data_IF_159872715518
#
_entry.id   IF_159872715518
#
_cell.length_a   1.000
_cell.length_b   1.000
_cell.length_c   1.000
_cell.angle_alpha   90.00
_cell.angle_beta   90.00
_cell.angle_gamma   90.00
#
_symmetry.space_group_name_H-M   'P 1'
#
loop_
_entity.id
_entity.type
_entity.pdbx_description
1 polymer ?
#
# COMPACT_ATOMS: atom_id res chain seq x y z
N UNK A 1 -12.56 19.39 11.68
CA UNK A 1 -12.82 18.33 11.35
C UNK A 1 -13.44 18.58 10.06
N UNK A 2 -14.98 19.00 9.93
CA UNK A 2 -15.94 19.34 9.21
C UNK A 2 -14.94 20.09 7.72
N UNK A 3 -14.42 21.09 7.99
CA UNK A 3 -13.52 22.39 7.08
C UNK A 3 -13.15 21.56 6.58
N UNK A 4 -12.02 20.79 6.98
CA UNK A 4 -10.91 20.48 6.29
C UNK A 4 -11.06 19.59 4.97
N UNK A 5 -11.95 19.05 5.61
CA UNK A 5 -12.83 17.72 4.47
C UNK A 5 -13.67 18.40 3.38
N UNK A 6 -13.99 19.34 3.49
CA UNK A 6 -14.76 20.44 2.70
C UNK A 6 -13.53 21.09 2.05
N UNK A 7 -12.58 21.44 2.51
CA UNK A 7 -11.75 22.19 2.10
C UNK A 7 -10.59 21.10 1.09
N UNK A 8 -10.07 20.02 1.41
CA UNK A 8 -9.39 19.56 0.49
C UNK A 8 -9.89 17.77 0.11
N UNK A 9 -10.81 17.06 0.57
CA UNK A 9 -11.66 15.93 0.08
C UNK A 9 -12.94 16.44 0.35
N UNK A 10 -13.70 17.38 -0.36
CA UNK A 10 -15.30 16.90 -0.27
C UNK A 10 -15.68 15.76 -0.90
N UNK A 11 -17.05 15.11 -0.51
CA UNK A 11 -17.29 14.07 -1.04
C UNK A 11 -17.74 14.27 -2.40
N UNK A 12 -17.71 13.19 -3.15
CA UNK A 12 -17.41 13.28 -4.67
C UNK A 12 -16.09 13.57 -5.75
N UNK A 13 -15.17 14.59 -4.79
CA UNK A 13 -13.86 15.19 -5.26
C UNK A 13 -13.01 13.92 -5.73
N UNK A 14 -11.99 14.09 -6.73
CA UNK A 14 -11.24 13.14 -7.27
C UNK A 14 -10.27 12.28 -6.07
N UNK A 15 -9.75 13.00 -5.08
CA UNK A 15 -8.97 12.68 -3.89
C UNK A 15 -9.53 11.90 -3.26
N UNK A 16 -11.24 11.96 -2.72
CA UNK A 16 -12.11 11.30 -2.23
C UNK A 16 -12.72 10.17 -2.11
N UNK A 17 -12.36 9.95 -3.95
CA UNK A 17 -12.86 9.13 -4.46
C UNK A 17 -11.55 8.00 -4.74
N UNK A 18 -10.46 8.70 -4.65
CA UNK A 18 -8.77 7.78 -4.58
C UNK A 18 -8.95 7.05 -3.46
N UNK A 19 -8.98 7.88 -2.16
CA UNK A 19 -9.13 7.69 -0.47
C UNK A 19 -9.88 6.46 -0.59
N UNK A 20 -11.00 6.67 -0.70
CA UNK A 20 -12.44 5.69 -0.82
C UNK A 20 -11.73 3.96 -1.78
N UNK A 21 -11.31 3.96 -3.16
CA UNK A 21 -10.78 2.91 -3.19
C UNK A 21 -9.70 2.49 -2.81
N UNK A 22 -8.84 3.11 -2.23
CA UNK A 22 -7.37 2.70 -1.32
C UNK A 22 -7.87 2.08 -0.31
N UNK A 23 -8.84 2.11 0.41
CA UNK A 23 -9.59 1.52 1.78
C UNK A 23 -10.30 0.52 1.07
N UNK A 24 -10.86 0.15 -0.06
CA UNK A 24 -11.52 -1.02 -0.77
C UNK A 24 -10.86 -1.64 -1.07
N UNK A 25 -9.22 -1.69 -1.56
CA UNK A 25 -8.00 -2.35 -1.70
C UNK A 25 -7.84 -3.07 -0.35
N UNK A 26 -7.32 -1.73 0.34
CA UNK A 26 -7.04 -2.47 1.87
C UNK A 26 -8.14 -3.32 2.61
N UNK A 27 -9.22 -3.85 2.36
CA UNK A 27 -10.23 -4.06 2.97
C UNK A 27 -10.10 -5.72 2.15
N UNK A 28 -9.64 -6.01 0.85
CA UNK A 28 -9.29 -6.81 -0.07
C UNK A 28 -7.98 -7.67 0.60
N UNK A 29 -7.26 -6.89 0.82
CA UNK A 29 -5.74 -6.84 1.66
C UNK A 29 -5.62 -8.21 2.63
N UNK A 30 -6.74 -7.30 3.57
CA UNK A 30 -6.85 -7.03 5.05
C UNK A 30 -7.46 -8.30 5.07
N UNK A 31 -8.71 -9.13 4.27
CA UNK A 31 -9.08 -10.52 4.39
C UNK A 31 -8.51 -11.56 3.68
N UNK A 32 -7.00 -11.06 3.23
CA UNK A 32 -6.35 -12.05 2.69
C UNK A 32 -5.24 -12.18 3.86
N UNK A 33 -4.66 -11.20 4.19
CA UNK A 33 -3.90 -11.32 5.75
C UNK A 33 -4.64 -12.20 6.49
N UNK A 34 -5.63 -11.72 7.12
CA UNK A 34 -6.72 -12.57 7.75
C UNK A 34 -6.78 -13.95 7.57
N UNK A 35 -7.05 -14.48 6.23
CA UNK A 35 -7.04 -16.09 6.00
C UNK A 35 -5.71 -16.70 6.11
N UNK A 36 -4.60 -15.93 5.94
CA UNK A 36 -3.24 -16.31 5.94
C UNK A 36 -2.13 -16.20 7.57
N UNK A 37 -3.10 -15.60 8.53
CA UNK A 37 -2.26 -15.38 9.35
C UNK A 37 -1.29 -14.66 9.43
N UNK A 38 -1.38 -13.47 8.30
CA UNK A 38 -0.39 -12.28 8.65
C UNK A 38 -0.75 -10.75 9.41
N UNK A 39 -0.18 -11.11 9.51
CA UNK A 39 0.13 -9.28 10.61
C UNK A 39 0.56 -8.22 10.14
N UNK A 40 -0.13 -6.97 9.84
CA UNK A 40 0.37 -6.10 8.86
C UNK A 40 -0.41 -4.66 10.11
N UNK A 41 0.64 -3.51 10.00
CA UNK A 41 0.26 -2.10 10.61
C UNK A 41 0.01 -1.16 9.38
N UNK A 42 -0.69 -0.82 9.68
CA UNK A 42 -0.50 0.72 9.27
C UNK A 42 0.34 1.44 9.46
N UNK A 43 1.05 2.35 8.25
CA UNK A 43 2.34 2.83 8.28
C UNK A 43 2.28 4.66 8.67
N UNK A 44 3.37 5.48 8.82
CA UNK A 44 3.15 6.76 8.36
C UNK A 44 2.09 7.82 8.56
N UNK A 45 1.64 8.36 7.75
CA UNK A 45 0.22 9.25 7.34
C UNK A 45 -1.04 8.09 7.41
N UNK A 46 -0.90 7.13 7.46
CA UNK A 46 -1.86 5.95 7.34
C UNK A 46 -2.13 5.72 8.58
N UNK A 47 -1.84 5.17 9.32
CA UNK A 47 -1.62 5.22 10.92
C UNK A 47 -2.02 6.37 11.60
N UNK A 48 -1.66 7.40 11.58
CA UNK A 48 -1.81 8.97 12.08
C UNK A 48 -3.42 9.61 11.76
N UNK A 49 -3.55 9.15 10.03
CA UNK A 49 -5.10 9.80 10.03
C UNK A 49 -5.85 8.94 10.75
N UNK A 50 -6.04 7.45 10.57
CA UNK A 50 -7.01 6.29 11.73
C UNK A 50 -6.80 6.93 12.60
N UNK A 51 -5.71 7.27 13.36
CA UNK A 51 -5.95 7.23 14.80
C UNK A 51 -6.56 9.32 15.36
N UNK A 52 -5.81 9.96 14.31
CA UNK A 52 -6.09 11.52 14.52
C UNK A 52 -7.21 11.89 13.75
N UNK A 53 -7.76 11.31 12.79
CA UNK A 53 -9.34 11.57 11.83
C UNK A 53 -10.32 10.87 11.91
N UNK A 54 -10.06 9.85 12.29
CA UNK A 54 -11.02 8.03 12.19
C UNK A 54 -11.24 7.98 10.78
N UNK A 55 -9.65 8.40 9.99
CA UNK A 55 -9.42 7.73 8.54
C UNK A 55 -8.44 8.51 7.59
N UNK A 56 -8.29 8.96 6.61
CA UNK A 56 -7.74 9.11 5.85
C UNK A 56 -7.55 10.89 6.63
N UNK A 57 -6.19 11.65 6.47
CA UNK A 57 -5.87 13.03 6.53
C UNK A 57 -6.49 13.11 4.88
N UNK A 58 -7.19 14.71 5.52
CA UNK A 58 -7.84 14.96 4.10
C UNK A 58 -7.43 15.23 3.08
N UNK A 59 -5.93 15.55 3.30
CA UNK A 59 -5.08 16.07 2.17
C UNK A 59 -4.02 14.51 1.76
N UNK A 60 -4.23 13.74 2.37
CA UNK A 60 -3.65 12.40 1.86
C UNK A 60 -3.81 11.89 0.35
N UNK A 61 -2.93 11.22 -0.39
CA UNK A 61 -3.81 10.75 -1.39
C UNK A 61 -2.56 9.08 -1.62
N UNK A 62 -2.37 8.69 -0.67
CA UNK A 62 -1.57 7.38 -0.68
C UNK A 62 -1.96 6.65 0.50
N UNK A 63 -1.81 5.44 0.73
CA UNK A 63 -2.16 4.51 1.49
C UNK A 63 -1.37 3.34 1.87
N UNK A 64 -0.93 3.36 3.22
CA UNK A 64 0.48 2.56 3.33
C UNK A 64 0.07 1.38 4.63
N UNK A 65 0.98 0.06 4.28
CA UNK A 65 0.88 -1.32 5.26
C UNK A 65 2.35 -1.71 5.55
N UNK A 66 2.47 -1.78 6.48
CA UNK A 66 4.08 -2.47 6.90
C UNK A 66 3.79 -3.86 7.20
N UNK A 67 4.79 -4.61 6.79
CA UNK A 67 4.43 -5.93 6.83
C UNK A 67 6.08 -6.65 7.61
N UNK A 68 5.86 -7.65 8.41
CA UNK A 68 7.94 -8.04 8.70
C UNK A 68 7.94 -8.69 7.55
N UNK A 69 9.38 -8.85 6.89
CA UNK A 69 10.03 -9.10 5.46
C UNK A 69 9.71 -11.20 5.42
N UNK A 70 9.42 -11.65 6.69
CA UNK A 70 8.50 -13.07 6.50
C UNK A 70 7.80 -13.20 5.93
N UNK A 71 6.93 -12.32 6.18
CA UNK A 71 5.00 -12.45 6.08
C UNK A 71 5.47 -11.62 4.46
N UNK A 72 5.78 -10.63 4.15
CA UNK A 72 5.66 -10.08 3.00
C UNK A 72 6.23 -10.89 1.95
N UNK A 73 7.50 -12.17 2.24
CA UNK A 73 7.61 -12.91 1.06
C UNK A 73 6.44 -13.96 0.53
N UNK A 74 6.05 -14.18 2.20
CA UNK A 74 4.64 -14.97 1.47
C UNK A 74 3.65 -13.98 0.94
N UNK A 75 3.37 -12.81 1.20
CA UNK A 75 2.29 -12.03 0.16
C UNK A 75 2.58 -12.00 -0.97
N UNK A 76 4.21 -11.56 -1.00
CA UNK A 76 4.63 -11.64 -2.90
C UNK A 76 3.81 -12.97 -3.55
N UNK A 77 3.90 -13.77 -2.95
CA UNK A 77 3.22 -15.54 -3.65
C UNK A 77 2.04 -15.50 -3.66
N UNK A 78 1.21 -15.42 -2.49
CA UNK A 78 -0.33 -15.17 -2.30
C UNK A 78 -1.29 -14.40 -3.42
N UNK A 79 -0.88 -12.93 -2.87
CA UNK A 79 -1.38 -11.58 -3.48
C UNK A 79 -2.17 -12.25 -5.41
N UNK A 80 -1.03 -12.22 -6.00
CA UNK A 80 -1.07 -12.60 -7.38
C UNK A 80 -2.08 -13.94 -7.77
N UNK A 81 -2.52 -14.85 -7.06
CA UNK A 81 -3.50 -15.56 -6.87
C UNK A 81 -4.71 -15.51 -6.26
N UNK A 82 -4.66 -14.70 -5.17
CA UNK A 82 -5.87 -14.43 -4.60
C UNK A 82 -6.76 -12.81 -4.61
N UNK A 83 -6.35 -12.00 -5.04
CA UNK A 83 -6.32 -10.73 -5.56
C UNK A 83 -7.75 -11.21 -6.72
N UNK A 84 -9.13 -10.20 -7.07
CA UNK A 84 -9.57 -10.33 -7.94
C UNK A 84 -9.29 -9.57 -9.05
N UNK A 85 -9.71 -9.79 -9.96
CA UNK A 85 -9.23 -9.69 -11.47
C UNK A 85 -9.25 -8.18 -11.62
N UNK A 86 -10.03 -7.35 -10.91
CA UNK A 86 -9.89 -5.84 -10.83
C UNK A 86 -8.59 -5.21 -10.41
N UNK A 87 -7.88 -6.01 -9.77
CA UNK A 87 -6.95 -5.75 -8.99
C UNK A 87 -5.80 -6.38 -8.86
N UNK A 88 -4.11 -5.63 -8.96
CA UNK A 88 -3.07 -6.33 -9.59
C UNK A 88 -1.90 -6.30 -8.50
N UNK A 89 -0.44 -7.30 -8.03
CA UNK A 89 -0.08 -7.50 -7.37
C UNK A 89 0.89 -6.81 -8.32
N UNK A 90 2.04 -5.44 -7.67
CA UNK A 90 3.41 -5.39 -8.50
C UNK A 90 4.55 -5.00 -7.87
N UNK A 91 5.39 -5.32 -8.26
CA UNK A 91 6.90 -5.51 -7.42
C UNK A 91 8.00 -5.54 -8.99
N UNK A 92 8.90 -5.17 -8.27
CA UNK A 92 10.70 -5.73 -9.04
C UNK A 92 10.27 -6.47 -9.66
N UNK A 93 9.17 -8.09 -9.12
CA UNK A 93 9.72 -9.34 -9.69
C UNK A 93 8.53 -8.76 -11.40
N UNK A 94 7.32 -8.36 -11.05
CA UNK A 94 6.80 -8.74 -11.70
C UNK A 94 6.31 -7.52 -12.71
N UNK A 95 7.70 -6.64 -12.56
CA UNK A 95 7.21 -5.23 -13.48
C UNK A 95 8.61 -4.89 -13.38
N UNK A 96 9.78 -5.27 -14.52
CA UNK A 96 11.21 -4.67 -14.80
C UNK A 96 11.38 -3.16 -14.83
N UNK A 97 10.63 -2.40 -14.98
CA UNK A 97 10.40 -1.26 -14.83
C UNK A 97 10.54 -0.53 -13.54
N UNK A 98 9.88 -1.44 -12.35
CA UNK A 98 9.74 -1.01 -11.24
C UNK A 98 11.09 -0.64 -10.54
N UNK A 99 11.68 0.22 -9.86
CA UNK A 99 12.91 0.65 -9.37
C UNK A 99 12.90 -0.10 -8.04
N UNK A 100 11.44 0.21 -7.47
CA UNK A 100 10.88 0.62 -5.64
C UNK A 100 11.16 -0.68 -5.19
N UNK A 101 11.80 -0.46 -3.67
CA UNK A 101 12.05 -1.87 -2.66
C UNK A 101 10.47 -2.38 -2.33
N UNK A 102 9.03 -1.48 -2.91
CA UNK A 102 8.36 -1.44 -1.99
C UNK A 102 6.81 -2.10 -3.00
N UNK A 103 6.35 -3.31 -2.79
CA UNK A 103 5.41 -3.67 -3.57
C UNK A 103 3.70 -2.85 -3.73
N UNK A 104 3.00 -2.89 -4.14
CA UNK A 104 2.00 -1.88 -4.49
C UNK A 104 0.90 -3.44 -5.13
N UNK A 105 -0.26 -2.79 -4.01
CA UNK A 105 -1.57 -3.81 -5.13
C UNK A 105 -2.43 -2.60 -5.52
N UNK A 106 -2.40 -2.99 -6.58
CA UNK A 106 -3.36 -1.46 -7.78
C UNK A 106 -4.74 -2.00 -8.72
N UNK A 107 -5.19 -1.12 -8.65
CA UNK A 107 -6.77 -1.16 -9.02
C UNK A 107 -6.31 -1.15 -10.94
N UNK A 108 -7.16 -1.86 -11.73
CA UNK A 108 -6.93 -1.82 -12.67
C UNK A 108 -7.65 -0.81 -13.82
N UNK A 109 -8.52 -0.40 -13.17
CA UNK A 109 -9.66 0.22 -13.61
C UNK A 109 -9.59 1.65 -13.27
N UNK A 110 -8.28 2.16 -12.71
CA UNK A 110 -8.06 3.51 -12.67
C UNK A 110 -6.60 4.01 -13.58
N UNK A 111 -6.39 5.52 -12.86
CA UNK A 111 -5.46 5.69 -13.83
C UNK A 111 -5.07 6.95 -12.44
N UNK A 112 -3.47 6.61 -12.49
CA UNK A 112 -2.71 7.63 -11.59
C UNK A 112 -1.45 8.38 -12.09
N UNK A 113 -1.24 9.31 -12.12
CA UNK A 113 0.00 9.96 -12.87
C UNK A 113 0.76 10.33 -11.64
N UNK A 114 1.66 8.96 -10.90
CA UNK A 114 2.68 9.75 -9.79
C UNK A 114 3.78 10.62 -9.78
N UNK A 115 4.81 10.13 -11.36
CA UNK A 115 6.07 11.17 -11.46
C UNK A 115 6.08 10.10 -12.75
N UNK A 116 7.15 10.88 -13.60
CA UNK A 116 7.64 10.96 -15.11
C UNK A 116 8.23 9.51 -14.78
N UNK A 117 9.09 9.38 -13.82
CA UNK A 117 9.45 7.89 -14.27
C UNK A 117 8.41 6.57 -13.82
N UNK A 118 7.32 6.89 -13.59
CA UNK A 118 6.19 5.84 -13.31
C UNK A 118 5.65 5.62 -15.15
N UNK A 119 6.07 6.57 -15.77
CA UNK A 119 5.36 6.37 -17.51
C UNK A 119 5.93 4.89 -17.45
N UNK A 120 7.01 4.09 -17.41
CA UNK A 120 7.62 3.04 -17.64
C UNK A 120 6.68 1.87 -17.02
N UNK A 121 6.13 1.99 -15.89
CA UNK A 121 5.44 1.05 -15.23
C UNK A 121 4.56 0.19 -15.96
N UNK A 122 4.04 -1.26 -15.96
CA UNK A 122 3.22 -1.89 -16.33
C UNK A 122 1.49 -1.20 -15.91
N UNK A 123 1.61 -1.46 -14.29
CA UNK A 123 0.67 -0.89 -13.86
C UNK A 123 0.63 0.31 -13.53
N UNK A 124 -0.68 1.21 -13.44
CA UNK A 124 -0.65 2.92 -13.10
C UNK A 124 -2.29 2.97 -12.02
N UNK A 125 -2.39 2.15 -11.64
CA UNK A 125 -3.66 2.33 -11.08
C UNK A 125 -3.47 2.61 -9.95
N UNK A 126 -4.37 3.25 -8.92
CA UNK A 126 -4.75 3.54 -7.55
C UNK A 126 -4.03 2.35 -6.82
N UNK A 127 -3.45 2.94 -6.37
CA UNK A 127 -2.80 1.78 -4.93
C UNK A 127 -2.68 1.60 -3.38
N UNK A 128 -2.56 0.66 -3.11
CA UNK A 128 -1.96 0.27 -1.73
C UNK A 128 -0.57 -0.29 -1.15
N UNK A 129 0.27 0.75 -0.90
CA UNK A 129 1.48 0.43 -0.83
C UNK A 129 2.12 -1.02 0.48
N UNK A 130 2.40 -1.74 0.52
CA UNK A 130 3.20 -2.61 1.16
C UNK A 130 4.55 -2.85 1.35
N UNK A 131 4.78 -2.31 2.39
CA UNK A 131 6.32 -2.14 2.91
C UNK A 131 7.11 -3.02 3.26
N UNK A 132 7.85 -3.41 3.10
CA UNK A 132 8.52 -4.60 4.40
C UNK A 132 9.20 -4.08 4.83
N UNK A 133 9.34 -4.85 6.24
CA UNK A 133 9.96 -4.53 7.21
C UNK A 133 11.42 -5.48 7.67
N UNK A 134 11.96 -5.06 8.08
CA UNK A 134 13.40 -5.69 8.60
C UNK A 134 13.45 -6.27 10.06
N UNK A 135 13.47 -6.99 10.56
CA UNK A 135 14.31 -7.20 11.98
C UNK A 135 15.58 -6.91 12.20
N UNK A 136 15.60 -5.62 13.11
CA UNK A 136 17.24 -5.15 13.15
C UNK A 136 17.11 -6.38 14.38
N UNK A 137 18.31 -7.15 14.01
CA UNK A 137 19.46 -7.66 15.00
C UNK A 137 19.93 -7.01 16.18
N UNK A 138 19.67 -7.59 17.80
CA UNK A 138 20.26 -6.85 18.67
C UNK A 138 21.77 -6.49 18.31
N UNK A 139 22.10 -5.53 18.60
CA UNK A 139 23.54 -4.71 18.19
C UNK A 139 24.38 -5.77 19.02
N UNK A 140 24.01 -6.63 20.29
CA UNK A 140 24.64 -7.74 20.55
C UNK A 140 25.16 -9.05 19.27
N UNK A 141 24.21 -9.15 18.50
CA UNK A 141 24.22 -9.98 17.45
C UNK A 141 24.56 -9.36 16.47
N UNK A 142 25.96 -9.14 16.07
CA UNK A 142 26.56 -8.75 14.66
C UNK A 142 26.22 -10.13 13.65
N UNK A 143 25.12 -10.22 13.18
CA UNK A 143 24.43 -10.70 11.95
C UNK A 143 25.14 -9.50 10.93
N UNK A 144 25.88 -9.97 10.03
CA UNK A 144 26.09 -9.54 8.53
C UNK A 144 25.02 -8.91 7.91
N UNK A 145 24.66 -7.49 7.63
CA UNK A 145 23.87 -6.80 7.33
C UNK A 145 24.08 -7.14 5.52
N UNK A 146 23.89 -8.41 4.49
CA UNK A 146 24.35 -8.45 3.43
C UNK A 146 23.25 -7.26 2.59
N UNK A 147 23.82 -5.86 2.30
CA UNK A 147 23.22 -5.06 1.26
C UNK A 147 23.76 -5.12 0.29
#
# INVERSE_FOLDING_TARGET
MEDLRQKYNPDGSLLRRAQRRMLDILKVVDTICQKHHIEYVLDGGSLLGAVRHSGFIPWDDDLDITVMRKDFERLRKILPKELPSDMVYQDYTTDPNYPILVAKVRDRHSYLYEAEWTNKLKEKGIFLDIIPMEEIPDLASKAKLDY
#
